data_IF_301959571445
#
_entry.id   IF_301959571445
#
_cell.length_a   1.000
_cell.length_b   1.000
_cell.length_c   1.000
_cell.angle_alpha   90.00
_cell.angle_beta   90.00
_cell.angle_gamma   90.00
#
_symmetry.space_group_name_H-M   'P 1'
#
loop_
_entity.id
_entity.type
_entity.pdbx_description
1 polymer ?
#
# COMPACT_ATOMS: atom_id res chain seq x y z
N UNK A 1 7.20 12.91 -22.56
CA UNK A 1 6.55 13.53 -21.76
C UNK A 1 5.48 12.23 -21.02
N UNK A 2 5.01 12.25 -19.55
CA UNK A 2 4.00 11.04 -19.28
C UNK A 2 3.01 12.27 -18.40
N UNK A 3 1.54 11.51 -18.32
CA UNK A 3 0.66 11.94 -17.99
C UNK A 3 0.38 11.34 -16.22
N UNK A 4 0.52 11.99 -15.50
CA UNK A 4 -0.54 11.72 -14.24
C UNK A 4 -1.55 12.55 -13.65
N UNK A 5 -2.26 11.78 -12.63
CA UNK A 5 -3.16 12.48 -12.16
C UNK A 5 -3.47 12.34 -10.50
N UNK A 6 -3.48 13.06 -10.37
CA UNK A 6 -3.43 12.91 -8.70
C UNK A 6 -4.91 13.09 -8.18
N UNK A 7 -5.41 12.43 -7.11
CA UNK A 7 -6.55 12.67 -5.96
C UNK A 7 -6.15 12.91 -4.75
N UNK A 8 -6.61 14.25 -4.27
CA UNK A 8 -5.95 14.72 -3.17
C UNK A 8 -7.20 14.23 -2.40
N UNK A 9 -8.24 13.31 -1.86
CA UNK A 9 -8.85 12.66 -1.34
C UNK A 9 -7.82 11.56 -0.46
N UNK A 10 -7.56 11.00 -1.68
CA UNK A 10 -6.78 9.47 -0.95
C UNK A 10 -5.15 10.01 -0.80
N UNK A 11 -4.88 10.88 -1.15
CA UNK A 11 -3.22 11.58 -1.51
C UNK A 11 -2.75 10.73 -2.59
N UNK A 12 -3.22 10.04 -3.05
CA UNK A 12 -2.87 9.20 -4.58
C UNK A 12 -2.41 9.43 -5.82
N UNK A 13 -1.37 9.44 -6.62
CA UNK A 13 -0.83 9.57 -7.78
C UNK A 13 -1.15 8.47 -8.45
N UNK A 14 -1.79 8.63 -9.79
CA UNK A 14 -1.50 7.63 -10.93
C UNK A 14 -0.84 7.83 -12.27
N UNK A 15 -0.28 7.25 -12.37
CA UNK A 15 0.99 7.67 -13.66
C UNK A 15 1.38 6.69 -14.62
N UNK A 16 0.88 7.42 -15.77
CA UNK A 16 0.98 6.52 -17.36
C UNK A 16 1.98 6.31 -17.78
N UNK A 17 2.71 4.92 -17.71
CA UNK A 17 3.70 4.49 -18.11
C UNK A 17 3.39 3.93 -19.04
N UNK A 18 4.55 4.42 -20.43
CA UNK A 18 4.91 3.61 -21.69
C UNK A 18 5.62 3.20 -22.17
N UNK A 19 5.35 1.75 -22.68
CA UNK A 19 6.33 1.09 -23.28
C UNK A 19 7.66 1.82 -23.87
N UNK A 20 8.76 1.87 -23.34
CA UNK A 20 10.11 2.47 -23.75
C UNK A 20 10.38 3.14 -22.96
N UNK A 21 9.86 3.62 -21.99
CA UNK A 21 10.47 4.62 -20.66
C UNK A 21 10.89 3.75 -19.70
N UNK A 22 12.01 3.56 -19.57
CA UNK A 22 12.82 2.65 -18.37
C UNK A 22 13.16 3.62 -17.13
N UNK A 23 11.94 4.63 -16.56
CA UNK A 23 12.06 4.20 -15.26
C UNK A 23 11.36 3.41 -14.04
N UNK A 24 12.16 2.92 -13.36
CA UNK A 24 11.41 2.42 -12.15
C UNK A 24 10.55 3.21 -11.51
N UNK A 25 9.20 2.27 -10.73
CA UNK A 25 8.79 3.42 -10.32
C UNK A 25 9.06 3.80 -8.70
N UNK A 26 10.00 3.24 -8.23
CA UNK A 26 10.62 3.90 -7.52
C UNK A 26 11.76 5.30 -7.78
N UNK A 27 12.14 5.04 -8.95
CA UNK A 27 12.50 6.35 -9.59
C UNK A 27 11.54 7.75 -9.65
N UNK A 28 10.52 7.16 -10.48
CA UNK A 28 9.49 8.47 -10.60
C UNK A 28 8.92 8.64 -9.26
N UNK A 29 8.87 8.00 -8.41
CA UNK A 29 8.28 7.95 -6.91
C UNK A 29 9.24 9.27 -6.00
N UNK A 30 10.83 8.92 -6.12
CA UNK A 30 11.59 9.91 -5.69
C UNK A 30 11.83 11.17 -6.52
N UNK A 31 11.42 11.07 -7.97
CA UNK A 31 11.44 12.46 -9.02
C UNK A 31 10.42 13.36 -8.31
N UNK A 32 8.91 12.66 -8.26
CA UNK A 32 7.56 13.44 -7.62
C UNK A 32 8.10 14.00 -6.61
N UNK A 33 8.44 13.46 -5.57
CA UNK A 33 8.96 13.89 -3.92
C UNK A 33 10.07 15.04 -4.58
N UNK A 34 11.00 14.94 -5.01
CA UNK A 34 11.77 15.97 -5.48
C UNK A 34 11.38 17.37 -5.86
N UNK A 35 10.45 17.24 -6.84
CA UNK A 35 9.52 17.98 -7.40
C UNK A 35 8.64 18.57 -6.85
N UNK A 36 8.04 18.13 -6.05
CA UNK A 36 7.20 18.42 -4.99
C UNK A 36 7.82 19.23 -3.77
N UNK A 37 9.01 18.93 -2.95
CA UNK A 37 9.97 19.43 -1.94
C UNK A 37 10.56 21.06 -2.67
N UNK A 38 11.28 21.08 -3.93
CA UNK A 38 11.66 22.08 -4.74
C UNK A 38 10.49 23.05 -4.71
N UNK A 39 9.17 22.41 -5.32
CA UNK A 39 7.91 23.95 -5.29
C UNK A 39 7.60 24.19 -4.08
N UNK A 40 8.72 23.35 -2.51
CA UNK A 40 8.65 24.69 -1.52
C UNK A 40 7.04 24.58 -0.69
N UNK A 41 6.20 23.01 -1.20
CA UNK A 41 4.97 22.72 -0.40
C UNK A 41 5.36 22.25 0.94
N UNK A 42 6.22 21.53 1.24
CA UNK A 42 6.76 20.88 2.80
C UNK A 42 6.68 22.10 3.73
N UNK A 43 7.85 23.46 2.97
CA UNK A 43 8.13 24.55 4.03
C UNK A 43 6.92 25.07 4.43
N UNK A 44 6.13 25.17 3.32
CA UNK A 44 4.86 26.08 3.63
C UNK A 44 3.88 25.75 4.81
N UNK A 45 3.99 24.07 4.96
CA UNK A 45 2.76 23.83 5.81
C UNK A 45 3.86 22.83 7.14
N UNK A 46 5.12 23.72 7.16
CA UNK A 46 5.93 22.70 8.33
C UNK A 46 5.36 21.43 8.07
N UNK A 47 5.83 20.50 7.16
CA UNK A 47 5.35 19.06 6.78
C UNK A 47 6.41 18.43 6.13
N UNK A 48 6.62 16.89 6.03
CA UNK A 48 7.61 16.24 5.21
C UNK A 48 6.80 15.83 4.24
N UNK A 49 7.29 15.42 3.13
CA UNK A 49 6.88 15.13 1.97
C UNK A 49 7.70 13.28 1.86
N UNK A 50 6.30 12.69 1.90
CA UNK A 50 6.92 11.06 1.45
C UNK A 50 5.92 10.86 0.24
N UNK A 51 6.89 10.25 -1.02
CA UNK A 51 6.17 10.05 -2.01
C UNK A 51 6.77 8.24 -2.14
N UNK A 52 5.84 7.20 -2.24
CA UNK A 52 5.80 6.21 -1.95
C UNK A 52 4.84 5.42 -3.29
N UNK A 53 5.41 3.98 -3.33
CA UNK A 53 4.60 3.60 -4.50
C UNK A 53 3.54 2.40 -3.66
N UNK A 54 2.23 2.13 -4.03
CA UNK A 54 1.45 1.33 -3.55
C UNK A 54 1.76 -0.04 -3.49
N UNK A 55 2.17 -1.26 -3.02
CA UNK A 55 2.53 -2.52 -3.42
C UNK A 55 1.20 -3.14 -3.84
N UNK A 56 1.12 -4.37 -5.01
CA UNK A 56 0.21 -5.03 -5.33
C UNK A 56 0.25 -6.32 -4.37
N UNK A 57 -0.81 -6.29 -3.04
CA UNK A 57 -1.30 -7.19 -2.39
C UNK A 57 -1.35 -8.71 -2.87
N UNK A 58 -2.11 -9.16 -3.70
CA UNK A 58 -2.37 -9.89 -4.64
C UNK A 58 -1.94 -11.68 -4.32
N UNK A 59 -0.28 -11.33 -4.95
CA UNK A 59 0.23 -12.60 -4.48
C UNK A 59 0.57 -13.32 -2.74
N UNK A 60 0.26 -12.08 -2.29
CA UNK A 60 0.80 -12.25 -0.41
C UNK A 60 -0.78 -13.03 0.11
N UNK A 61 -1.70 -11.92 -0.05
CA UNK A 61 -3.13 -12.40 -0.08
C UNK A 61 -3.58 -14.04 -0.32
N UNK A 62 -2.95 -14.47 -1.16
CA UNK A 62 -3.21 -15.53 -2.40
C UNK A 62 -2.78 -16.77 -1.56
N UNK A 63 -1.28 -16.41 -1.14
CA UNK A 63 -0.19 -17.48 0.16
C UNK A 63 -1.65 -17.60 1.29
N UNK A 64 -1.90 -16.35 1.80
CA UNK A 64 -2.73 -16.60 3.33
C UNK A 64 -4.23 -17.38 3.05
N UNK A 65 -4.78 -16.96 1.41
CA UNK A 65 -5.58 -17.49 1.90
C UNK A 65 -5.62 -19.22 1.66
N UNK A 66 -4.62 -19.60 1.14
CA UNK A 66 -4.14 -21.44 0.62
C UNK A 66 -3.52 -21.45 1.35
N UNK A 67 -2.56 -20.77 2.79
CA UNK A 67 -1.96 -21.48 3.82
C UNK A 67 -2.65 -22.42 4.69
N UNK A 68 -2.76 -23.28 4.98
CA UNK A 68 -2.90 -24.31 6.02
C UNK A 68 -2.92 -23.75 6.84
N UNK A 69 -2.26 -23.29 7.91
CA UNK A 69 -2.13 -22.57 9.25
C UNK A 69 -0.84 -21.37 8.73
N UNK A 70 -1.36 -20.22 9.77
CA UNK A 70 -0.85 -18.82 9.96
C UNK A 70 -0.62 -18.91 11.29
N UNK A 71 0.74 -18.68 11.42
CA UNK A 71 1.27 -19.08 13.15
C UNK A 71 1.63 -17.44 13.39
N UNK A 72 1.99 -16.68 12.71
CA UNK A 72 2.47 -15.15 13.00
C UNK A 72 2.55 -14.26 11.55
N UNK A 73 1.79 -13.29 12.34
CA UNK A 73 1.58 -11.87 11.12
C UNK A 73 2.78 -10.88 11.64
N UNK A 74 2.78 -10.13 10.89
CA UNK A 74 3.65 -8.73 11.53
C UNK A 74 3.25 -7.81 10.59
N UNK A 75 3.55 -6.54 10.72
CA UNK A 75 3.12 -5.28 9.70
C UNK A 75 3.86 -4.32 10.82
N UNK A 76 4.48 -3.47 9.49
CA UNK A 76 5.36 -2.19 9.81
C UNK A 76 4.26 -0.93 10.12
N UNK A 77 4.40 0.27 10.46
CA UNK A 77 3.15 1.64 9.73
C UNK A 77 4.02 2.30 10.68
N UNK A 78 3.66 3.85 9.91
CA UNK A 78 4.37 5.23 9.92
C UNK A 78 3.21 6.41 10.45
N UNK A 79 3.60 6.96 11.73
CA UNK A 79 2.65 8.55 11.32
C UNK A 79 3.29 9.08 10.42
N UNK A 80 2.26 10.19 9.89
CA UNK A 80 1.25 10.18 9.48
C UNK A 80 1.22 10.17 7.99
N UNK A 81 0.01 9.29 7.63
CA UNK A 81 -0.70 9.24 6.26
C UNK A 81 -2.08 8.46 6.06
N UNK A 82 -2.09 9.03 5.27
CA UNK A 82 -3.66 9.98 5.16
C UNK A 82 -4.76 9.28 6.13
N UNK A 83 -6.39 9.71 6.19
CA UNK A 83 -6.96 9.48 7.31
C UNK A 83 -7.30 8.05 7.20
N UNK A 84 -6.52 6.79 8.22
CA UNK A 84 -6.58 5.58 7.78
C UNK A 84 -8.46 5.51 8.65
N UNK A 85 -8.79 4.26 8.11
CA UNK A 85 -10.14 4.15 8.52
C UNK A 85 -9.88 2.80 9.58
N UNK A 86 -8.82 2.32 9.88
CA UNK A 86 -8.96 1.37 10.91
C UNK A 86 -8.46 1.88 12.29
N UNK A 87 -9.80 2.20 13.05
CA UNK A 87 -10.15 3.00 14.17
C UNK A 87 -9.32 2.06 15.21
N UNK A 88 -9.41 0.58 14.89
CA UNK A 88 -8.97 -0.49 16.18
C UNK A 88 -7.93 -1.08 16.12
N UNK A 89 -6.83 -0.98 15.27
CA UNK A 89 -5.84 -1.41 15.26
C UNK A 89 -4.48 -0.28 14.90
N UNK A 90 -4.58 0.11 13.58
CA UNK A 90 -3.77 1.09 13.15
C UNK A 90 -4.10 2.58 13.92
N UNK A 91 -5.22 3.00 13.90
CA UNK A 91 -5.13 4.58 14.61
C UNK A 91 -4.53 4.65 16.02
N UNK A 92 -4.63 3.96 16.82
CA UNK A 92 -4.05 3.68 18.11
C UNK A 92 -2.29 3.12 18.09
N UNK A 93 -1.93 2.54 17.53
CA UNK A 93 -0.80 2.21 17.52
C UNK A 93 0.21 3.66 16.64
N UNK A 94 -0.48 4.53 15.60
CA UNK A 94 0.13 5.46 15.41
C UNK A 94 -0.04 6.64 16.18
N UNK A 95 -1.38 6.70 17.12
CA UNK A 95 -1.38 7.63 18.09
C UNK A 95 -0.18 7.58 19.08
N UNK A 96 -0.04 5.67 19.58
CA UNK A 96 1.06 6.05 20.54
C UNK A 96 2.37 6.56 20.31
N UNK A 97 2.63 5.49 19.10
CA UNK A 97 4.13 6.28 18.01
C UNK A 97 4.03 7.54 18.60
N UNK A 98 3.47 8.32 18.03
CA UNK A 98 3.25 9.92 17.95
C UNK A 98 3.69 10.33 19.30
N UNK A 99 2.91 9.68 20.31
CA UNK A 99 2.85 9.93 21.60
C UNK A 99 4.58 10.33 21.94
N UNK A 100 5.24 9.15 22.06
CA UNK A 100 6.71 8.69 21.98
C UNK A 100 7.80 9.18 21.24
N UNK A 101 7.42 10.31 20.35
CA UNK A 101 8.36 10.49 19.17
C UNK A 101 8.75 9.41 18.47
N UNK A 102 8.07 8.50 18.08
CA UNK A 102 8.19 7.44 17.10
C UNK A 102 7.85 7.82 15.48
N UNK A 103 8.92 7.78 14.59
CA UNK A 103 9.15 8.14 13.44
C UNK A 103 8.29 6.68 12.67
N UNK A 104 8.13 5.52 13.45
CA UNK A 104 8.10 4.45 12.60
C UNK A 104 7.52 3.23 13.96
N UNK A 105 6.62 2.49 13.72
CA UNK A 105 6.35 1.06 14.56
C UNK A 105 6.22 -0.29 13.78
N UNK A 106 6.29 -1.27 14.65
CA UNK A 106 6.10 -2.86 14.15
C UNK A 106 5.39 -3.07 15.20
N UNK A 107 4.32 -4.43 14.80
CA UNK A 107 3.39 -4.92 15.48
C UNK A 107 3.54 -6.35 15.03
N UNK A 108 3.50 -7.46 16.23
CA UNK A 108 3.39 -8.71 15.73
C UNK A 108 2.41 -9.65 16.53
N UNK A 109 1.68 -10.43 16.13
CA UNK A 109 0.66 -11.15 16.55
C UNK A 109 1.33 -12.62 16.25
N UNK A 110 0.87 -13.39 16.93
CA UNK A 110 1.58 -14.92 17.25
C UNK A 110 -0.01 -15.75 17.84
N UNK A 111 -0.16 -17.03 17.07
CA UNK A 111 -0.97 -17.71 17.55
C UNK A 111 -1.05 -19.43 17.37
N UNK A 112 -1.89 -20.42 17.25
CA UNK A 112 -1.70 -21.73 16.46
C UNK A 112 -2.10 -21.62 15.68
N UNK A 113 -3.37 -21.05 14.72
CA UNK A 113 -3.59 -20.59 13.45
C UNK A 113 -4.44 -19.07 13.86
N UNK A 114 -3.94 -18.54 13.20
CA UNK A 114 -4.52 -16.80 12.90
C UNK A 114 -5.46 -17.24 11.82
N UNK A 115 -6.45 -15.84 12.40
CA UNK A 115 -7.88 -16.13 10.93
C UNK A 115 -7.01 -15.29 10.08
N UNK A 116 -7.22 -16.17 8.89
CA UNK A 116 -6.84 -15.55 7.53
C UNK A 116 -7.65 -14.89 7.04
N UNK A 117 -9.17 -14.55 6.72
CA UNK A 117 -9.63 -13.16 6.84
C UNK A 117 -9.68 -11.83 7.64
N UNK A 118 -9.40 -12.10 8.28
CA UNK A 118 -8.90 -10.88 9.24
C UNK A 118 -7.51 -10.18 8.91
N UNK A 119 -6.43 -11.46 8.88
CA UNK A 119 -5.08 -11.06 8.08
C UNK A 119 -5.35 -10.87 6.35
N UNK A 120 -6.12 -11.19 5.88
CA UNK A 120 -6.62 -10.81 4.33
C UNK A 120 -7.08 -8.83 4.21
N UNK A 121 -7.74 -8.88 4.96
CA UNK A 121 -8.67 -7.70 5.08
C UNK A 121 -7.69 -6.29 6.01
N UNK A 122 -6.54 -6.91 6.99
CA UNK A 122 -5.68 -6.26 7.46
C UNK A 122 -4.63 -5.66 6.89
N UNK A 123 -4.20 -6.80 5.32
CA UNK A 123 -2.78 -6.53 4.27
C UNK A 123 -3.64 -5.74 3.43
N UNK A 124 -5.33 -5.42 3.31
CA UNK A 124 -5.57 -4.62 2.48
C UNK A 124 -5.08 -3.26 2.94
N UNK A 125 -5.28 -3.07 4.22
CA UNK A 125 -5.29 -1.57 4.74
C UNK A 125 -3.93 -1.06 5.15
N UNK A 126 -3.06 -2.14 5.81
CA UNK A 126 -1.65 -1.97 5.46
C UNK A 126 -1.08 -1.39 4.07
N UNK A 127 -1.33 -1.83 3.10
CA UNK A 127 -0.89 -1.79 1.58
C UNK A 127 -1.23 -0.45 1.11
N UNK A 128 -2.59 -0.15 1.39
CA UNK A 128 -3.09 1.28 1.29
C UNK A 128 -2.57 2.02 1.61
N UNK A 129 -1.68 1.84 2.76
CA UNK A 129 -0.80 3.07 3.47
C UNK A 129 0.30 3.26 3.00
N UNK A 130 0.92 2.38 1.89
CA UNK A 130 2.40 1.71 1.81
C UNK A 130 2.96 1.16 2.86
N UNK A 131 2.55 0.91 3.77
CA UNK A 131 3.24 -0.21 4.98
C UNK A 131 3.63 -1.44 4.38
N UNK A 132 4.65 -2.09 5.38
CA UNK A 132 5.31 -3.97 4.97
C UNK A 132 4.52 -4.78 5.85
N UNK A 133 4.30 -5.71 5.11
CA UNK A 133 3.79 -7.20 6.18
C UNK A 133 4.38 -8.31 5.92
N UNK A 134 4.61 -9.13 6.83
CA UNK A 134 5.26 -10.38 6.85
C UNK A 134 4.31 -11.51 7.55
N UNK A 135 4.36 -13.01 7.29
CA UNK A 135 3.63 -14.03 7.52
C UNK A 135 4.24 -14.91 7.78
N UNK A 136 4.30 -15.83 9.16
CA UNK A 136 4.82 -17.37 8.99
C UNK A 136 3.93 -18.05 8.66
N UNK A 137 3.93 -18.90 7.66
CA UNK A 137 2.72 -19.54 7.18
C UNK A 137 3.71 -21.38 7.44
N UNK A 138 2.62 -22.23 7.20
CA UNK A 138 3.06 -23.58 6.76
C UNK A 138 1.62 -24.16 5.95
N UNK A 139 2.22 -24.11 4.50
CA UNK A 139 0.92 -24.43 3.03
C UNK A 139 0.63 -25.28 3.62
N UNK A 140 1.19 -26.59 3.33
CA UNK A 140 0.10 -27.91 4.59
C UNK A 140 0.58 -28.72 5.47
N UNK A 141 0.01 -29.37 6.14
CA UNK A 141 -0.35 -30.27 7.33
C UNK A 141 1.59 -30.52 7.30
N UNK A 142 1.89 -30.55 8.19
CA UNK A 142 3.57 -31.18 8.11
C UNK A 142 4.48 -30.53 7.72
N UNK A 143 4.12 -30.06 6.73
CA UNK A 143 5.57 -28.65 5.72
C UNK A 143 5.62 -27.76 7.09
N UNK A 144 7.05 -27.84 6.40
CA UNK A 144 7.65 -26.47 7.51
C UNK A 144 7.26 -25.28 7.45
N UNK A 145 7.56 -24.84 8.25
CA UNK A 145 7.02 -22.98 8.38
C UNK A 145 7.73 -22.17 7.97
N UNK A 146 7.32 -21.34 7.03
CA UNK A 146 8.03 -20.10 6.02
C UNK A 146 7.44 -18.95 6.23
N UNK A 147 8.54 -18.04 6.30
CA UNK A 147 8.39 -16.53 6.36
C UNK A 147 8.26 -15.82 5.26
N UNK A 148 6.70 -15.35 4.88
CA UNK A 148 6.86 -14.66 3.22
C UNK A 148 6.55 -13.70 3.53
N UNK A 149 6.87 -12.73 2.70
CA UNK A 149 6.94 -11.10 2.69
C UNK A 149 5.71 -10.68 1.78
N UNK A 150 5.20 -9.77 1.63
CA UNK A 150 4.71 -9.00 1.29
C UNK A 150 5.46 -8.06 0.17
N UNK A 151 5.04 -8.64 -1.16
CA UNK A 151 6.26 -8.21 -2.22
C UNK A 151 6.21 -7.03 -2.57
N UNK A 152 7.58 -6.20 -2.43
CA UNK A 152 7.25 -4.62 -3.09
C UNK A 152 6.92 -4.37 -4.89
N UNK A 153 6.41 -5.07 -5.54
CA UNK A 153 5.69 -4.95 -6.67
C UNK A 153 4.81 -3.80 -6.40
N UNK A 154 4.64 -2.87 -7.34
CA UNK A 154 4.08 -1.86 -7.76
C UNK A 154 3.05 -2.18 -7.97
N UNK A 155 1.67 -1.75 -7.36
CA UNK A 155 0.09 -1.76 -8.52
C UNK A 155 0.14 -1.21 -9.40
N UNK A 156 -0.62 -1.88 -10.66
CA UNK A 156 -0.63 -1.83 -11.99
C UNK A 156 -1.65 -1.87 -12.46
N UNK A 157 -2.27 -0.83 -12.86
CA UNK A 157 -3.71 -1.31 -13.67
C UNK A 157 -3.65 -1.04 -14.95
N UNK A 158 -4.38 -1.61 -15.88
CA UNK A 158 -4.28 -1.46 -17.35
C UNK A 158 -5.41 0.26 -17.69
N UNK A 159 -4.43 1.07 -18.25
CA UNK A 159 -5.18 2.07 -18.85
C UNK A 159 -6.03 2.04 -20.13
N UNK A 160 -7.12 1.80 -20.20
CA UNK A 160 -8.26 1.80 -21.36
C UNK A 160 -8.26 3.26 -21.58
N UNK A 161 -7.89 3.96 -22.51
CA UNK A 161 -9.64 4.76 -22.77
C UNK A 161 -10.61 4.27 -23.53
N UNK A 162 -11.65 4.84 -23.84
CA UNK A 162 -12.85 4.83 -24.43
C UNK A 162 -12.65 6.02 -25.53
N UNK A 163 -13.14 5.86 -26.86
CA UNK A 163 -13.13 6.12 -28.10
C UNK A 163 -13.19 8.09 -27.97
N UNK A 164 -13.76 8.32 -26.86
CA UNK A 164 -14.29 10.13 -27.03
C UNK A 164 -13.41 10.59 -24.98
N UNK A 165 -13.00 9.38 -24.39
CA UNK A 165 -12.33 9.55 -23.58
C UNK A 165 -10.85 10.23 -23.75
N UNK A 166 -10.47 11.48 -22.63
CA UNK A 166 -9.59 11.91 -22.15
C UNK A 166 -8.60 11.09 -21.65
N UNK A 167 -7.23 11.16 -21.95
CA UNK A 167 -6.12 9.81 -21.40
C UNK A 167 -6.44 9.95 -19.67
N UNK A 168 -6.43 11.20 -19.45
CA UNK A 168 -6.25 12.14 -18.00
C UNK A 168 -7.44 11.19 -17.26
N UNK A 169 -8.82 11.53 -17.84
CA UNK A 169 -9.90 10.50 -17.35
C UNK A 169 -9.58 9.25 -17.48
N UNK A 170 -9.04 8.12 -17.95
CA UNK A 170 -8.76 7.19 -18.53
C UNK A 170 -7.51 6.70 -17.36
N UNK A 171 -6.91 7.59 -17.37
CA UNK A 171 -5.67 7.20 -15.62
C UNK A 171 -6.31 7.72 -14.43
N UNK A 172 -7.55 8.37 -14.20
CA UNK A 172 -8.27 8.78 -13.10
C UNK A 172 -9.27 7.52 -12.54
N UNK A 173 -9.96 6.66 -13.49
CA UNK A 173 -10.55 5.85 -13.60
C UNK A 173 -9.49 4.43 -12.90
N UNK A 174 -8.72 4.36 -13.38
CA UNK A 174 -7.64 2.81 -13.58
C UNK A 174 -6.99 2.74 -12.16
N UNK A 175 -6.74 4.72 -11.95
CA UNK A 175 -6.32 4.60 -10.21
C UNK A 175 -7.50 4.70 -9.65
N UNK A 176 -8.47 4.85 -9.73
CA UNK A 176 -9.41 5.01 -8.84
C UNK A 176 -9.94 3.46 -8.65
N UNK A 177 -9.74 2.42 -9.56
CA UNK A 177 -10.41 0.64 -9.38
C UNK A 177 -9.34 0.26 -8.99
N UNK A 178 -8.36 0.48 -8.98
CA UNK A 178 -6.93 -0.54 -8.09
C UNK A 178 -7.02 0.27 -7.03
N UNK A 179 -7.04 1.12 -6.61
CA UNK A 179 -6.99 1.69 -4.79
C UNK A 179 -8.47 1.13 -4.77
N UNK A 180 -9.22 1.09 -4.93
CA UNK A 180 -10.77 0.68 -4.27
C UNK A 180 -10.56 -0.97 -4.28
N UNK A 181 -10.21 -1.67 -5.53
CA UNK A 181 -9.69 -2.99 -5.24
C UNK A 181 -8.94 -3.69 -4.27
N UNK A 182 -8.18 -3.01 -3.64
CA UNK A 182 -7.26 -3.41 -2.53
C UNK A 182 -8.35 -2.49 -1.45
N UNK A 183 -8.96 -1.32 -1.13
CA UNK A 183 -10.29 -1.05 0.09
C UNK A 183 -11.28 -1.74 0.62
N UNK A 184 -11.52 -2.12 -0.85
CA UNK A 184 -13.09 -2.37 -1.00
C UNK A 184 -13.32 -3.72 0.08
N UNK A 185 -14.07 -3.84 1.32
CA UNK A 185 -14.27 -4.37 2.23
C UNK A 185 -15.38 -5.34 0.96
N UNK A 186 -15.33 -6.57 1.33
CA UNK A 186 -16.06 -7.37 0.54
C UNK A 186 -17.72 -7.03 0.54
N UNK A 187 -18.24 -6.41 -0.06
CA UNK A 187 -19.75 -6.75 -0.01
C UNK A 187 -20.41 -7.72 0.08
#
# INVERSE_FOLDING_TARGET
FTVGVYDPRNQTAGILIRGGVSLGVREVAKKLQTLLEEAGIARKNNSEIVVDFIPDPSGFIEVLRHAHRITRYEFEFSPPNPPDDNKYIKEPLKKFAQRVGASEGKTSVKGPNLDKDELIELTREIVASGDEASANIQMEPGSQIERRHLQTNPLREQVVAGEHESTAIAIKRAMVKGYSGINEKNA
#
